data_IF_458163813630
#
_entry.id   IF_458163813630
#
_cell.length_a   1.000
_cell.length_b   1.000
_cell.length_c   1.000
_cell.angle_alpha   90.00
_cell.angle_beta   90.00
_cell.angle_gamma   90.00
#
_symmetry.space_group_name_H-M   'P 1'
#
loop_
_entity.id
_entity.type
_entity.pdbx_description
1 polymer ?
#
# COMPACT_ATOMS: atom_id res chain seq x y z
N UNK A 1 -13.39 1.57 11.34
CA UNK A 1 -14.30 0.39 10.04
C UNK A 1 -14.98 1.39 9.66
N UNK A 2 -14.96 0.53 8.20
CA UNK A 2 -15.83 1.76 7.53
C UNK A 2 -17.30 0.79 6.90
N UNK A 3 -18.59 1.53 7.04
CA UNK A 3 -19.74 0.62 6.53
C UNK A 3 -19.33 0.48 4.71
N UNK A 4 -20.32 -0.30 4.50
CA UNK A 4 -20.58 -0.86 3.11
C UNK A 4 -21.07 0.48 2.45
N UNK A 5 -20.38 1.03 1.34
CA UNK A 5 -20.93 2.54 0.19
C UNK A 5 -19.94 3.47 0.79
N UNK A 6 -19.16 3.14 2.02
CA UNK A 6 -17.97 4.33 2.12
C UNK A 6 -17.36 4.20 1.23
N UNK A 7 -16.89 5.74 0.41
CA UNK A 7 -16.02 5.83 -0.47
C UNK A 7 -14.29 6.00 0.26
N UNK A 8 -13.51 5.62 -0.48
CA UNK A 8 -12.16 6.10 -0.09
C UNK A 8 -11.46 6.93 -0.80
N UNK A 9 -10.41 7.51 -0.46
CA UNK A 9 -9.66 8.52 -1.35
C UNK A 9 -10.41 9.45 -2.23
N UNK A 10 -9.16 10.48 -3.18
CA UNK A 10 -9.63 10.89 -4.15
C UNK A 10 -10.16 10.47 -4.87
N UNK A 11 -11.57 11.17 -5.39
CA UNK A 11 -12.40 10.77 -6.56
C UNK A 11 -13.23 9.68 -6.30
N UNK A 12 -13.40 9.93 -5.30
CA UNK A 12 -14.50 7.94 -4.62
C UNK A 12 -14.02 6.72 -5.80
N UNK A 13 -12.45 6.65 -6.39
CA UNK A 13 -12.59 5.26 -7.23
C UNK A 13 -12.52 4.44 -6.71
N UNK A 14 -12.94 3.57 -4.76
CA UNK A 14 -12.81 3.08 -4.51
C UNK A 14 -14.56 2.98 -3.00
N UNK A 15 -14.88 1.88 -3.80
CA UNK A 15 -16.20 2.26 -3.12
C UNK A 15 -16.29 0.81 -2.09
N UNK A 16 -16.11 0.69 -0.48
CA UNK A 16 -16.17 -0.56 -0.14
C UNK A 16 -17.62 -1.55 0.13
N UNK A 17 -17.43 -2.24 -1.16
CA UNK A 17 -18.55 -3.29 -1.11
C UNK A 17 -19.08 -4.27 -0.18
N UNK A 18 -18.41 -3.89 1.45
CA UNK A 18 -19.12 -4.48 2.40
C UNK A 18 -18.50 -3.75 4.02
N UNK A 19 -18.72 -3.78 4.55
CA UNK A 19 -18.10 -3.59 6.15
C UNK A 19 -16.68 -3.82 5.90
N UNK A 20 -15.86 -3.07 6.10
CA UNK A 20 -14.36 -3.29 6.09
C UNK A 20 -13.30 -2.61 7.12
N UNK A 21 -12.35 -3.26 8.02
CA UNK A 21 -11.48 -2.30 8.34
C UNK A 21 -9.80 -1.78 7.73
N UNK A 22 -10.13 -0.49 7.63
CA UNK A 22 -9.27 0.31 6.74
C UNK A 22 -8.15 0.92 7.31
N UNK A 23 -6.92 0.54 7.20
CA UNK A 23 -5.86 1.15 7.96
C UNK A 23 -4.93 2.21 6.75
N UNK A 24 -5.08 3.66 7.64
CA UNK A 24 -3.93 4.62 6.71
C UNK A 24 -2.43 4.35 7.16
N UNK A 25 -1.56 4.31 5.81
CA UNK A 25 -0.46 4.07 6.09
C UNK A 25 0.36 5.87 5.59
N UNK A 26 1.25 6.08 6.28
CA UNK A 26 1.70 7.75 6.24
C UNK A 26 2.98 7.93 4.97
N UNK A 27 2.56 6.61 4.35
CA UNK A 27 3.65 7.04 2.90
C UNK A 27 2.65 6.67 2.18
N UNK A 28 3.40 7.89 0.74
CA UNK A 28 2.53 8.02 -0.56
C UNK A 28 3.61 8.34 -2.00
N UNK A 29 3.33 8.60 -2.83
CA UNK A 29 3.95 9.32 -4.16
C UNK A 29 5.03 10.32 -3.75
N UNK A 30 4.87 10.66 -2.73
CA UNK A 30 5.95 11.72 -2.45
C UNK A 30 7.57 11.26 -1.77
N UNK A 31 6.88 9.98 -0.97
CA UNK A 31 8.09 9.09 -0.82
C UNK A 31 8.40 7.69 -1.38
N UNK A 32 7.77 8.44 -3.12
CA UNK A 32 8.22 7.62 -4.05
C UNK A 32 7.57 6.40 -4.23
N UNK A 33 6.67 6.22 -3.13
CA UNK A 33 5.89 5.11 -4.12
C UNK A 33 4.50 5.38 -5.35
N UNK A 34 4.86 4.20 -6.32
CA UNK A 34 4.20 4.34 -7.73
C UNK A 34 2.36 4.88 -7.23
N UNK A 35 2.50 6.41 -7.76
CA UNK A 35 0.75 6.87 -7.76
C UNK A 35 -0.15 5.73 -8.57
N UNK A 36 0.83 5.19 -9.76
CA UNK A 36 0.30 4.35 -10.47
C UNK A 36 -0.38 3.17 -10.08
N UNK A 37 -0.27 2.82 -8.93
CA UNK A 37 -0.51 1.61 -8.92
C UNK A 37 -2.23 2.11 -8.18
N UNK A 38 -2.62 2.57 -8.30
CA UNK A 38 -4.00 2.81 -7.54
C UNK A 38 -4.73 2.34 -8.43
N UNK A 39 -5.96 1.46 -8.10
CA UNK A 39 -6.49 0.54 -8.57
C UNK A 39 -6.17 -0.22 -9.24
N UNK A 40 -5.18 -0.85 -8.94
CA UNK A 40 -4.14 -2.15 -10.25
C UNK A 40 -3.71 -3.20 -9.22
N UNK A 41 -4.96 -3.86 -8.55
CA UNK A 41 -4.57 -4.25 -7.35
C UNK A 41 -3.45 -5.14 -6.64
N UNK A 42 -2.56 -3.65 -6.49
CA UNK A 42 -1.48 -3.64 -5.88
C UNK A 42 -2.01 -3.97 -4.24
N UNK A 43 -0.66 -4.51 -3.24
CA UNK A 43 -1.04 -4.69 -1.95
C UNK A 43 0.44 -3.55 -1.29
N UNK A 44 0.31 -4.13 0.15
CA UNK A 44 1.12 -4.11 1.03
C UNK A 44 1.41 -5.44 2.03
N UNK A 45 2.19 -5.74 2.73
CA UNK A 45 2.01 -6.81 3.79
C UNK A 45 2.24 -6.15 5.34
N UNK A 46 0.98 -7.01 5.76
CA UNK A 46 0.75 -6.56 6.87
C UNK A 46 0.48 -7.44 7.63
N UNK A 47 1.76 -7.69 8.84
CA UNK A 47 1.63 -9.48 9.86
C UNK A 47 1.93 -10.49 8.97
N UNK A 48 2.45 -10.18 7.64
CA UNK A 48 2.83 -11.42 7.11
C UNK A 48 1.45 -11.87 5.74
N UNK A 49 0.87 -10.71 5.74
CA UNK A 49 -0.39 -10.84 4.82
C UNK A 49 -0.52 -10.11 3.65
N UNK A 50 -0.71 -10.14 2.54
CA UNK A 50 -1.08 -9.34 1.49
C UNK A 50 -2.55 -8.43 2.18
N UNK A 51 -2.39 -7.11 2.09
CA UNK A 51 -3.58 -6.33 2.07
C UNK A 51 -3.28 -4.91 1.01
N UNK A 52 -4.89 -5.41 0.42
CA UNK A 52 -5.18 -4.59 -0.73
C UNK A 52 -4.86 -3.05 -0.36
N UNK A 53 -4.66 -2.54 -1.92
CA UNK A 53 -4.03 -0.64 -1.56
C UNK A 53 -6.14 -0.41 -2.07
N UNK A 54 -6.57 0.43 -1.34
CA UNK A 54 -7.75 0.96 -1.64
C UNK A 54 -7.85 2.73 -2.32
N UNK A 55 -7.99 2.70 -3.43
CA UNK A 55 -8.06 3.80 -4.12
C UNK A 55 -7.31 4.33 -4.58
N UNK A 56 -6.94 5.54 -4.62
CA UNK A 56 -5.50 6.07 -5.05
C UNK A 56 -4.25 6.40 -3.84
N UNK A 57 -3.69 6.21 -4.12
CA UNK A 57 -1.92 6.59 -3.64
C UNK A 57 -2.22 8.31 -4.25
N UNK A 58 -1.76 8.99 -2.07
CA UNK A 58 -1.95 10.45 -2.64
C UNK A 58 -0.41 10.54 -2.10
N UNK A 59 -0.28 12.03 -1.86
CA UNK A 59 1.08 12.79 -1.99
C UNK A 59 2.12 11.57 -0.65
N UNK A 60 1.08 12.09 0.78
CA UNK A 60 1.98 11.89 1.96
C UNK A 60 0.95 10.02 2.59
N UNK A 61 -0.29 9.38 1.97
CA UNK A 61 -1.50 8.78 2.55
C UNK A 61 -1.68 7.74 1.75
N UNK A 62 -1.66 6.46 1.75
CA UNK A 62 -2.33 5.50 1.22
C UNK A 62 -3.21 4.64 2.44
N UNK A 63 -4.07 3.81 1.86
CA UNK A 63 -5.09 3.00 2.77
C UNK A 63 -5.40 1.87 2.22
N UNK A 64 -5.31 0.96 3.08
CA UNK A 64 -5.25 -0.41 2.85
C UNK A 64 -6.36 -1.45 3.16
N UNK A 65 -6.50 -2.28 2.80
CA UNK A 65 -7.76 -2.96 3.68
C UNK A 65 -7.20 -4.33 4.36
N UNK A 66 -7.25 -4.29 5.85
CA UNK A 66 -6.73 -5.05 7.13
C UNK A 66 -8.12 -5.70 7.37
N UNK A 67 -9.33 -5.90 7.17
CA UNK A 67 -10.20 -6.61 7.47
C UNK A 67 -10.06 -8.03 7.73
N UNK A 68 -9.12 -9.06 7.20
CA UNK A 68 -8.75 -9.66 7.09
C UNK A 68 -7.60 -10.37 8.18
N UNK A 69 -7.18 -9.03 9.01
CA UNK A 69 -6.24 -8.74 9.79
C UNK A 69 -6.75 -9.02 11.12
N UNK A 70 -6.42 -10.11 12.30
CA UNK A 70 -6.77 -9.90 13.81
C UNK A 70 -5.74 -9.13 15.02
N UNK A 71 -6.07 -8.52 15.59
CA UNK A 71 -5.04 -7.99 16.47
C UNK A 71 -4.01 -6.83 15.74
N UNK A 72 -4.57 -6.23 14.66
CA UNK A 72 -3.88 -4.99 13.86
C UNK A 72 -3.88 -3.68 14.98
N UNK A 73 -2.80 -2.91 15.09
CA UNK A 73 -2.81 -1.71 16.05
C UNK A 73 -1.91 -1.27 14.97
N UNK A 74 -2.06 0.13 15.58
CA UNK A 74 -1.42 1.24 14.97
C UNK A 74 0.00 1.05 15.51
N UNK A 75 0.97 1.59 14.21
CA UNK A 75 2.05 1.32 14.67
C UNK A 75 2.78 -0.13 14.55
N UNK A 76 1.73 -1.10 13.79
CA UNK A 76 2.32 -2.18 13.12
C UNK A 76 2.98 -1.98 12.05
N UNK A 77 4.07 -2.76 11.54
CA UNK A 77 4.85 -2.87 10.88
C UNK A 77 3.87 -3.29 9.52
N UNK A 78 4.25 -2.24 8.37
CA UNK A 78 3.62 -2.53 7.04
C UNK A 78 4.92 -2.63 5.82
N UNK A 79 4.90 -3.59 5.03
CA UNK A 79 5.73 -4.32 4.04
C UNK A 79 5.70 -3.20 2.71
N UNK A 80 6.06 -1.90 2.67
CA UNK A 80 5.63 -1.83 0.84
C UNK A 80 5.99 -2.37 -0.46
N UNK A 81 7.25 -2.96 -0.03
CA UNK A 81 8.17 -3.50 -0.93
C UNK A 81 9.08 -4.34 -0.15
N UNK A 82 9.10 -5.38 -0.18
CA UNK A 82 10.26 -6.51 0.69
C UNK A 82 9.16 -7.58 1.07
N UNK A 83 10.06 -8.51 2.19
CA UNK A 83 9.61 -9.93 2.73
C UNK A 83 9.02 -9.24 4.40
N UNK A 84 7.42 -10.29 4.35
CA UNK A 84 7.39 -10.64 5.76
C UNK A 84 6.78 -12.26 5.93
N UNK A 85 7.85 -12.60 6.85
CA UNK A 85 7.26 -13.97 6.77
C UNK A 85 7.43 -15.08 5.67
N UNK A 86 6.34 -15.66 4.83
CA UNK A 86 6.47 -16.21 3.26
C UNK A 86 5.92 -15.63 2.42
N UNK A 87 5.42 -14.39 2.72
CA UNK A 87 4.83 -13.12 1.75
C UNK A 87 6.18 -12.65 1.46
N UNK A 88 5.78 -11.79 -0.26
CA UNK A 88 6.76 -11.10 -0.35
C UNK A 88 6.35 -10.01 -1.65
N UNK A 89 6.68 -8.90 -1.78
CA UNK A 89 6.04 -7.94 -2.45
C UNK A 89 7.47 -7.47 -3.28
N UNK A 90 7.66 -7.78 -3.98
CA UNK A 90 9.07 -7.51 -5.12
C UNK A 90 8.68 -6.29 -6.10
N UNK A 91 10.23 -5.56 -6.33
CA UNK A 91 10.18 -4.64 -6.86
C UNK A 91 9.69 -5.07 -8.80
N UNK A 92 9.99 -6.10 -8.94
CA UNK A 92 9.42 -6.45 -10.61
C UNK A 92 8.28 -6.68 -10.29
N UNK A 93 6.92 -7.19 -9.38
CA UNK A 93 5.82 -6.92 -9.21
C UNK A 93 4.88 -5.50 -9.07
N UNK A 94 5.85 -5.07 -8.64
CA UNK A 94 5.18 -2.95 -8.71
C UNK A 94 5.36 -2.40 -9.83
N UNK A 95 6.80 -3.26 -10.38
CA UNK A 95 6.82 -2.76 -11.61
C UNK A 95 6.34 -2.99 -12.72
N UNK A 96 5.64 -4.50 -13.05
CA UNK A 96 4.67 -4.80 -13.69
C UNK A 96 3.72 -4.08 -13.73
N UNK A 97 2.60 -3.95 -12.37
CA UNK A 97 1.60 -3.40 -12.08
C UNK A 97 1.48 -1.73 -12.74
N UNK A 98 3.07 -1.03 -12.47
CA UNK A 98 2.63 -0.31 -12.82
C UNK A 98 3.17 0.34 -14.52
N UNK A 99 3.34 -0.97 -15.05
CA UNK A 99 4.00 -1.08 -16.28
C UNK A 99 4.95 -0.41 -16.61
N UNK A 100 5.97 -0.75 -15.76
CA UNK A 100 7.57 0.02 -16.28
C UNK A 100 8.53 -1.23 -15.53
N UNK A 101 9.89 -0.71 -15.51
CA UNK A 101 10.77 -1.84 -14.86
C UNK A 101 11.10 -1.73 -13.40
N UNK A 102 12.00 -2.73 -12.95
CA UNK A 102 12.40 -2.67 -11.75
C UNK A 102 12.95 -1.59 -11.14
N UNK A 103 14.23 -1.04 -11.84
CA UNK A 103 14.82 0.17 -11.52
C UNK A 103 13.97 1.63 -11.64
N UNK A 104 13.09 1.58 -12.30
CA UNK A 104 12.32 2.87 -12.13
C UNK A 104 11.87 2.84 -10.52
N UNK A 105 11.18 1.71 -10.19
CA UNK A 105 10.50 1.65 -8.78
C UNK A 105 12.03 1.48 -7.53
N UNK A 106 12.68 0.86 -7.52
CA UNK A 106 13.70 1.24 -6.69
C UNK A 106 14.33 2.66 -6.54
N UNK A 107 14.82 2.85 -8.07
CA UNK A 107 15.50 4.43 -7.71
C UNK A 107 14.32 5.92 -7.76
N UNK A 108 12.81 5.68 -7.36
CA UNK A 108 12.54 6.55 -7.63
C UNK A 108 11.68 6.75 -5.38
N UNK A 109 12.35 5.70 -4.87
CA UNK A 109 12.63 6.04 -3.39
C UNK A 109 13.33 7.20 -2.95
N UNK A 110 12.91 8.66 -2.60
CA UNK A 110 13.70 9.89 -2.54
C UNK A 110 14.44 9.98 -1.28
N UNK A 111 14.91 11.14 -1.32
CA UNK A 111 15.35 11.35 0.46
C UNK A 111 14.18 11.92 1.29
N UNK A 112 13.19 12.07 1.02
CA UNK A 112 12.27 11.78 2.48
C UNK A 112 12.09 10.57 3.10
N UNK A 113 12.51 9.39 2.67
CA UNK A 113 12.55 7.85 3.46
C UNK A 113 14.01 7.72 3.58
N UNK A 114 13.79 7.61 4.73
CA UNK A 114 15.26 7.54 5.83
C UNK A 114 15.95 6.10 5.59
N UNK A 115 17.51 5.94 5.14
CA UNK A 115 18.20 4.42 4.74
C UNK A 115 18.65 3.87 6.52
N UNK A 116 18.41 3.22 6.57
CA UNK A 116 18.91 2.27 7.83
C UNK A 116 19.86 1.23 7.09
N UNK A 117 20.97 1.45 7.42
CA UNK A 117 22.10 0.23 6.94
C UNK A 117 22.27 -0.69 7.94
N UNK A 118 21.93 -2.11 8.12
CA UNK A 118 21.75 -2.86 9.14
C UNK A 118 23.08 -4.12 9.01
#
# INVERSE_FOLDING_TARGET
DMPKGSSISYGRTFITPRRMRVATLTAGYADGYPRHLSNRDAAVLVRGRRCALLGRVTMDLMMVDVSGIENVDVGDEVILMGRQGDQEISAAELAERTGTITWEITTRVGSRVRRIYI
#
